data_IF_964400100549
#
_entry.id   IF_964400100549
#
_cell.length_a   1.000
_cell.length_b   1.000
_cell.length_c   1.000
_cell.angle_alpha   90.00
_cell.angle_beta   90.00
_cell.angle_gamma   90.00
#
_symmetry.space_group_name_H-M   'P 1'
#
loop_
_entity.id
_entity.type
_entity.pdbx_description
1 polymer ?
#
# COMPACT_ATOMS: atom_id res chain seq x y z
N UNK A 1 -6.35 -0.48 14.91
CA UNK A 1 -7.87 -0.91 14.88
C UNK A 1 -8.90 -1.00 13.80
N UNK A 2 -9.67 -1.89 13.45
CA UNK A 2 -10.53 -1.56 12.50
C UNK A 2 -12.30 -1.88 13.33
N UNK A 3 -12.59 -0.44 13.04
CA UNK A 3 -13.81 0.07 13.81
C UNK A 3 -14.99 -0.64 12.52
N UNK A 4 -16.22 -0.95 14.02
CA UNK A 4 -17.66 -1.34 13.16
C UNK A 4 -18.24 0.02 13.00
N UNK A 5 -19.38 0.40 12.15
CA UNK A 5 -20.26 1.77 12.64
C UNK A 5 -20.98 1.43 12.92
N UNK A 6 -21.96 0.54 12.49
CA UNK A 6 -23.36 -0.18 12.61
C UNK A 6 -23.07 -1.58 12.93
N UNK A 7 -24.59 -2.16 13.37
CA UNK A 7 -24.36 -3.72 13.10
C UNK A 7 -24.38 -4.76 12.33
N UNK A 8 -24.75 -4.20 10.92
CA UNK A 8 -24.54 -4.59 9.36
C UNK A 8 -22.91 -5.30 9.61
N UNK A 9 -22.27 -3.75 9.56
CA UNK A 9 -20.49 -4.40 9.50
C UNK A 9 -20.22 -5.03 10.01
N UNK A 10 -20.67 -5.69 11.47
CA UNK A 10 -20.39 -6.82 12.54
C UNK A 10 -20.00 -8.17 11.88
N UNK A 11 -20.57 -8.40 10.82
CA UNK A 11 -20.59 -10.16 10.26
C UNK A 11 -19.38 -9.71 9.17
N UNK A 12 -18.73 -8.65 9.00
CA UNK A 12 -17.83 -8.72 8.08
C UNK A 12 -16.02 -8.82 8.85
N UNK A 13 -16.36 -8.62 10.62
CA UNK A 13 -15.36 -8.95 11.45
C UNK A 13 -14.70 -10.89 11.20
N UNK A 14 -16.20 -11.35 11.14
CA UNK A 14 -16.08 -13.00 11.28
C UNK A 14 -15.13 -13.19 9.77
N UNK A 15 -15.25 -12.77 8.95
CA UNK A 15 -14.47 -12.36 7.39
C UNK A 15 -13.32 -12.30 7.32
N UNK A 16 -13.69 -11.20 8.09
CA UNK A 16 -11.66 -10.69 8.48
C UNK A 16 -10.60 -11.62 9.69
N UNK A 17 -11.28 -11.80 10.06
CA UNK A 17 -10.85 -12.74 10.95
C UNK A 17 -10.75 -14.23 10.40
N UNK A 18 -11.10 -15.11 9.62
CA UNK A 18 -10.84 -15.82 8.60
C UNK A 18 -10.25 -15.60 7.71
N UNK A 19 -10.36 -14.48 6.70
CA UNK A 19 -9.08 -14.05 6.25
C UNK A 19 -7.73 -14.09 6.92
N UNK A 20 -7.77 -13.35 8.21
CA UNK A 20 -5.94 -12.60 8.94
C UNK A 20 -5.49 -14.42 8.92
N UNK A 21 -6.09 -15.68 9.66
CA UNK A 21 -5.94 -16.50 9.99
C UNK A 21 -5.23 -17.54 9.06
N UNK A 22 -5.83 -17.54 7.76
CA UNK A 22 -5.76 -18.19 6.58
C UNK A 22 -4.13 -17.26 5.58
N UNK A 23 -3.65 -16.23 6.15
CA UNK A 23 -2.87 -15.25 5.94
C UNK A 23 -1.69 -15.10 6.56
N UNK A 24 -1.72 -16.00 8.20
CA UNK A 24 -0.89 -16.04 9.34
C UNK A 24 -1.04 -14.69 10.08
N UNK A 25 -1.90 -14.14 9.76
CA UNK A 25 -2.26 -12.33 10.66
C UNK A 25 -2.18 -12.55 12.03
N UNK A 26 -2.03 -12.05 13.17
CA UNK A 26 -2.92 -12.05 14.15
C UNK A 26 -3.95 -11.04 14.43
N UNK A 27 -5.10 -11.47 14.27
CA UNK A 27 -6.07 -10.07 14.82
C UNK A 27 -6.90 -10.86 15.93
N UNK A 28 -6.98 -9.90 16.85
CA UNK A 28 -7.71 -9.91 17.62
C UNK A 28 -9.10 -8.83 17.89
N UNK A 29 -10.29 -9.87 18.50
CA UNK A 29 -11.79 -9.34 18.69
C UNK A 29 -11.93 -9.07 19.74
N UNK A 30 -12.01 -7.72 20.27
CA UNK A 30 -12.03 -6.58 20.93
C UNK A 30 -13.12 -6.13 20.91
N UNK A 31 -13.61 -5.49 22.49
CA UNK A 31 -14.97 -4.99 22.47
C UNK A 31 -14.59 -3.54 22.44
N UNK A 32 -15.93 -2.38 22.63
CA UNK A 32 -15.82 -1.49 22.14
C UNK A 32 -15.18 -0.49 23.88
N UNK A 33 -15.27 -1.43 24.86
CA UNK A 33 -14.22 -0.96 26.14
C UNK A 33 -13.05 -0.70 25.81
N UNK A 34 -12.20 -2.07 25.61
CA UNK A 34 -11.31 -2.32 25.20
C UNK A 34 -10.92 -1.79 23.76
N UNK A 35 -11.25 -1.23 22.80
CA UNK A 35 -10.46 -0.35 21.56
C UNK A 35 -10.73 1.05 22.53
N UNK A 36 -11.51 1.64 23.43
CA UNK A 36 -11.28 2.68 23.76
C UNK A 36 -10.24 2.88 24.86
N UNK A 37 -9.60 1.71 25.30
CA UNK A 37 -8.66 1.68 26.02
C UNK A 37 -6.80 2.14 25.31
N UNK A 38 -6.70 0.89 23.81
CA UNK A 38 -6.06 1.25 23.08
C UNK A 38 -5.92 2.55 22.76
N UNK A 39 -7.04 2.98 22.15
CA UNK A 39 -7.13 4.04 21.75
C UNK A 39 -8.69 5.30 22.19
N UNK A 40 -8.35 5.94 22.93
CA UNK A 40 -9.64 6.88 23.45
C UNK A 40 -10.57 7.43 22.65
N UNK A 41 -9.87 7.43 21.21
CA UNK A 41 -10.36 8.52 20.17
C UNK A 41 -11.39 7.44 19.70
N UNK A 42 -11.00 6.15 19.15
CA UNK A 42 -11.57 5.13 18.51
C UNK A 42 -12.91 5.07 19.13
N UNK A 43 -13.64 5.23 17.94
CA UNK A 43 -15.51 4.66 18.28
C UNK A 43 -16.09 3.42 17.30
N UNK A 44 -16.14 2.84 17.51
CA UNK A 44 -16.79 1.53 16.97
C UNK A 44 -17.99 0.89 17.90
N UNK A 45 -19.40 0.58 16.94
CA UNK A 45 -20.56 0.21 17.57
C UNK A 45 -20.16 -1.12 18.44
N UNK A 46 -20.05 -2.15 18.63
CA UNK A 46 -20.12 -2.87 19.48
C UNK A 46 -18.53 -3.61 19.55
N UNK A 47 -17.78 -3.90 18.61
CA UNK A 47 -16.86 -4.61 18.38
C UNK A 47 -15.98 -4.12 17.35
N UNK A 48 -14.21 -4.62 17.54
CA UNK A 48 -13.31 -4.13 17.03
C UNK A 48 -12.61 -5.00 16.48
N UNK A 49 -11.65 -5.20 15.40
CA UNK A 49 -10.48 -5.70 15.27
C UNK A 49 -9.44 -4.72 15.42
N UNK A 50 -8.26 -5.54 16.04
CA UNK A 50 -7.20 -5.31 16.63
C UNK A 50 -5.79 -6.10 16.00
N UNK A 51 -5.22 -5.09 15.84
CA UNK A 51 -4.03 -6.35 15.04
C UNK A 51 -2.59 -5.76 15.75
N UNK A 52 -2.05 -6.06 16.71
CA UNK A 52 -0.88 -5.89 17.26
C UNK A 52 0.36 -5.28 16.84
N UNK A 53 0.80 -6.00 15.48
CA UNK A 53 1.88 -6.01 15.19
C UNK A 53 1.56 -5.23 14.04
N UNK A 54 0.62 -4.53 13.59
CA UNK A 54 0.83 -3.64 13.26
C UNK A 54 1.65 -2.00 13.30
N UNK A 55 2.22 -1.96 11.93
CA UNK A 55 3.22 -0.47 12.21
C UNK A 55 3.46 -0.20 11.04
N UNK A 56 4.07 1.24 11.47
CA UNK A 56 4.08 2.31 10.83
C UNK A 56 5.60 2.20 9.73
N UNK A 57 6.23 2.50 8.63
CA UNK A 57 7.27 2.90 8.35
C UNK A 57 7.40 3.96 7.60
N UNK A 58 8.43 4.73 7.21
CA UNK A 58 8.51 5.80 6.31
C UNK A 58 9.33 5.35 5.12
N UNK A 59 8.58 5.29 3.80
CA UNK A 59 8.16 5.23 2.43
C UNK A 59 9.62 5.44 2.03
N UNK A 60 10.20 6.52 2.42
CA UNK A 60 11.77 7.13 2.18
C UNK A 60 12.66 6.88 2.07
N UNK A 61 12.87 6.40 3.65
CA UNK A 61 14.28 5.46 4.46
C UNK A 61 13.58 4.02 3.68
N UNK A 62 12.80 3.61 3.78
CA UNK A 62 12.59 1.91 3.18
C UNK A 62 13.16 2.49 2.33
N UNK A 63 13.11 2.85 0.79
CA UNK A 63 12.88 2.81 -0.57
C UNK A 63 14.42 3.35 -0.51
N UNK A 64 15.33 4.23 0.26
CA UNK A 64 16.63 4.45 0.43
C UNK A 64 17.30 3.48 0.25
N UNK A 65 17.29 2.49 1.64
CA UNK A 65 17.68 1.11 2.29
C UNK A 65 17.80 0.51 1.20
N UNK A 66 16.77 -0.05 0.66
CA UNK A 66 16.83 -0.99 -0.55
C UNK A 66 17.58 -0.71 -1.68
N UNK A 67 17.78 0.57 -2.00
CA UNK A 67 18.95 1.13 -2.77
C UNK A 67 20.22 1.19 -2.44
N UNK A 68 20.42 1.11 -1.58
CA UNK A 68 21.81 1.17 -0.92
C UNK A 68 22.60 -0.40 -0.78
N UNK A 69 21.13 -1.30 -0.38
CA UNK A 69 21.44 -2.59 -0.45
C UNK A 69 21.90 -2.99 -2.17
N UNK A 70 20.71 -2.79 -3.05
CA UNK A 70 21.01 -3.25 -4.57
C UNK A 70 22.11 -2.77 -4.97
N UNK A 71 22.79 -1.33 -4.96
CA UNK A 71 24.23 -0.54 -4.90
C UNK A 71 25.15 -1.89 -4.80
N UNK A 72 25.09 -1.60 -3.12
CA UNK A 72 26.42 -3.11 -2.77
C UNK A 72 26.19 -4.03 -3.35
N UNK A 73 25.10 -4.99 -3.69
CA UNK A 73 25.22 -6.01 -4.90
C UNK A 73 25.66 -5.62 -6.18
N UNK A 74 26.13 -4.62 -6.17
CA UNK A 74 26.36 -4.55 -7.51
C UNK A 74 25.35 -3.77 -9.32
N UNK A 75 24.19 -3.49 -8.63
CA UNK A 75 23.60 -2.96 -9.30
C UNK A 75 23.22 -1.23 -9.64
N UNK A 76 23.48 -1.04 -10.91
CA UNK A 76 23.94 0.24 -11.15
C UNK A 76 22.50 1.15 -11.58
N UNK A 77 22.48 1.89 -10.80
CA UNK A 77 21.05 2.84 -10.70
C UNK A 77 21.45 3.87 -11.77
N UNK A 78 20.67 4.34 -12.93
CA UNK A 78 20.65 5.49 -13.45
C UNK A 78 19.32 6.17 -13.48
N UNK A 79 19.52 7.35 -12.95
CA UNK A 79 18.42 8.46 -12.65
C UNK A 79 18.49 9.18 -13.68
N UNK A 80 17.25 10.18 -13.87
CA UNK A 80 17.55 10.92 -15.26
C UNK A 80 17.50 10.54 -16.50
N UNK A 81 17.10 9.18 -16.29
CA UNK A 81 17.01 8.00 -17.70
C UNK A 81 15.46 7.86 -17.89
N UNK A 82 14.94 8.14 -18.94
CA UNK A 82 13.83 8.16 -19.28
C UNK A 82 13.37 6.90 -20.12
N UNK A 83 12.59 5.96 -20.62
CA UNK A 83 12.21 5.21 -21.46
C UNK A 83 11.62 6.11 -22.21
N UNK A 84 12.10 5.92 -23.87
CA UNK A 84 11.49 6.18 -24.91
C UNK A 84 10.98 5.47 -25.58
N UNK A 85 10.93 4.14 -26.23
CA UNK A 85 10.69 3.42 -26.73
C UNK A 85 11.58 2.08 -26.83
N UNK A 86 10.72 0.76 -27.14
CA UNK A 86 11.82 -0.35 -27.44
C UNK A 86 11.82 -0.22 -28.95
N UNK A 87 13.22 -0.74 -28.70
CA UNK A 87 13.78 -0.96 -30.29
C UNK A 87 13.51 -2.65 -30.75
N UNK A 88 13.92 -3.39 -30.05
CA UNK A 88 13.70 -4.76 -30.12
C UNK A 88 13.51 -5.71 -28.60
N UNK A 89 13.16 -6.83 -28.65
CA UNK A 89 13.07 -7.79 -27.86
C UNK A 89 14.28 -7.71 -26.71
N UNK A 90 15.04 -7.19 -26.75
CA UNK A 90 16.08 -6.93 -25.32
C UNK A 90 16.84 -5.29 -25.78
N UNK A 91 16.04 -4.55 -26.13
CA UNK A 91 17.19 -3.43 -26.22
C UNK A 91 15.67 -2.21 -26.15
N UNK A 92 16.12 -0.98 -25.39
CA UNK A 92 15.14 -0.03 -25.43
C UNK A 92 15.90 1.32 -25.40
N UNK A 93 15.15 1.99 -26.15
CA UNK A 93 15.45 3.46 -26.22
C UNK A 93 15.48 4.31 -25.24
N UNK A 94 15.89 5.11 -24.20
CA UNK A 94 16.16 6.05 -23.20
C UNK A 94 16.89 7.48 -23.88
N UNK A 95 16.38 8.65 -23.30
CA UNK A 95 16.81 10.05 -22.64
C UNK A 95 18.54 9.43 -23.07
N UNK A 96 19.15 9.01 -22.22
CA UNK A 96 20.56 8.78 -22.16
C UNK A 96 21.20 7.40 -23.36
N UNK A 97 20.68 7.13 -24.19
CA UNK A 97 21.17 6.50 -25.02
C UNK A 97 20.20 5.11 -25.06
N UNK A 98 21.05 4.20 -26.10
CA UNK A 98 20.89 2.63 -26.34
C UNK A 98 20.99 1.59 -24.63
N UNK A 99 20.15 0.73 -24.37
CA UNK A 99 20.43 -0.02 -23.02
C UNK A 99 20.15 -1.21 -23.96
N UNK A 100 20.48 -1.83 -23.95
CA UNK A 100 20.13 -3.54 -24.19
C UNK A 100 20.48 -4.90 -22.85
N UNK A 101 20.28 -5.93 -22.74
CA UNK A 101 19.84 -6.68 -21.91
C UNK A 101 19.31 -7.92 -22.11
N UNK A 102 20.18 -9.43 -21.49
CA UNK A 102 18.98 -10.33 -21.38
C UNK A 102 17.64 -10.51 -21.09
N UNK A 103 17.64 -9.69 -20.03
CA UNK A 103 16.13 -9.59 -19.48
C UNK A 103 15.95 -8.00 -19.72
N UNK A 104 14.43 -8.12 -19.62
CA UNK A 104 13.69 -6.72 -19.41
C UNK A 104 12.83 -6.68 -18.64
N UNK A 105 13.27 -6.11 -17.19
CA UNK A 105 12.18 -6.00 -15.84
C UNK A 105 10.75 -5.19 -16.35
N UNK A 106 9.71 -4.91 -16.48
CA UNK A 106 9.22 -3.25 -16.58
C UNK A 106 8.30 -3.73 -14.85
N UNK A 107 8.75 -2.74 -14.26
CA UNK A 107 8.22 -2.01 -13.11
C UNK A 107 7.81 -0.79 -13.03
N UNK A 108 7.67 0.29 -13.71
CA UNK A 108 6.95 1.52 -14.44
C UNK A 108 6.21 2.11 -13.03
N UNK A 109 5.79 1.32 -12.53
CA UNK A 109 4.27 1.85 -11.79
C UNK A 109 3.38 2.04 -12.63
N UNK A 110 2.95 3.90 -12.79
CA UNK A 110 1.61 4.28 -13.18
C UNK A 110 2.07 3.97 -14.79
N UNK A 111 2.87 3.82 -15.06
CA UNK A 111 3.61 3.80 -16.40
C UNK A 111 3.51 1.88 -17.12
N UNK A 112 3.61 1.23 -16.35
CA UNK A 112 3.84 -0.04 -16.66
C UNK A 112 2.71 -0.35 -17.42
N UNK A 113 1.74 -0.08 -18.17
CA UNK A 113 0.80 -0.24 -19.18
C UNK A 113 1.11 -0.02 -20.27
N UNK A 114 1.91 1.18 -20.22
CA UNK A 114 2.20 1.79 -21.33
C UNK A 114 3.46 1.30 -21.93
N UNK A 115 4.54 0.97 -21.70
CA UNK A 115 5.53 0.67 -22.02
C UNK A 115 5.34 -1.24 -21.85
N UNK A 116 4.19 -2.16 -21.46
CA UNK A 116 4.00 -3.00 -21.72
C UNK A 116 2.70 -3.59 -23.06
N UNK A 117 2.63 -2.71 -23.68
CA UNK A 117 2.03 -2.44 -24.57
C UNK A 117 2.83 -1.95 -26.14
N UNK A 118 4.12 -1.68 -25.37
CA UNK A 118 5.00 -1.26 -26.44
C UNK A 118 5.59 -2.69 -26.70
N UNK A 119 6.27 -2.97 -26.10
CA UNK A 119 6.79 -4.50 -26.01
C UNK A 119 5.60 -5.85 -26.53
N UNK A 120 4.08 -5.42 -26.50
CA UNK A 120 3.21 -6.61 -27.09
C UNK A 120 2.74 -6.85 -26.10
N UNK A 121 2.78 -6.48 -24.64
CA UNK A 121 1.66 -7.27 -23.80
C UNK A 121 0.44 -6.30 -23.77
N UNK A 122 0.06 -6.58 -21.97
CA UNK A 122 -1.13 -5.58 -21.23
C UNK A 122 -2.02 -4.66 -22.48
N UNK A 123 -2.63 -5.42 -23.87
CA UNK A 123 -3.29 -5.21 -24.93
C UNK A 123 -4.45 -4.46 -24.60
N UNK A 124 -5.09 -5.56 -23.59
CA UNK A 124 -6.71 -5.03 -23.11
C UNK A 124 -6.70 -4.50 -21.72
N UNK A 125 -5.25 -4.26 -21.22
CA UNK A 125 -5.41 -3.29 -19.87
C UNK A 125 -4.87 -2.42 -19.54
N UNK A 126 -5.18 -1.20 -18.93
CA UNK A 126 -4.72 0.06 -18.58
C UNK A 126 -4.78 0.19 -17.42
N UNK A 127 -3.60 0.84 -17.11
CA UNK A 127 -3.58 1.45 -14.95
C UNK A 127 -4.64 2.52 -15.37
N UNK A 128 -6.00 2.13 -13.92
CA UNK A 128 -6.61 3.93 -14.27
C UNK A 128 -6.11 4.43 -12.81
N UNK A 129 -5.53 5.30 -12.49
CA UNK A 129 -5.15 6.02 -11.51
C UNK A 129 -5.81 6.73 -10.80
N UNK A 130 -6.04 6.70 -9.41
CA UNK A 130 -6.90 7.38 -8.09
C UNK A 130 -5.82 7.76 -7.80
N UNK A 131 -6.49 9.87 -7.23
CA UNK A 131 -6.00 10.51 -6.38
C UNK A 131 -6.25 10.32 -4.78
N UNK A 132 -5.34 9.88 -4.03
CA UNK A 132 -5.63 10.16 -2.62
C UNK A 132 -5.83 11.58 -2.12
N UNK A 133 -6.83 11.75 -1.44
CA UNK A 133 -6.67 13.03 -0.51
C UNK A 133 -6.70 12.48 0.69
N UNK A 134 -5.46 13.65 1.26
CA UNK A 134 -5.23 13.18 2.99
C UNK A 134 -4.90 14.73 2.82
N UNK A 135 -5.56 14.47 4.92
CA UNK A 135 -5.77 15.65 5.46
C UNK A 135 -4.94 15.42 6.46
N UNK A 136 -3.84 16.55 7.01
CA UNK A 136 -2.88 16.39 8.23
C UNK A 136 -3.09 17.55 9.26
N UNK A 137 -3.46 16.96 10.50
CA UNK A 137 -3.47 17.23 11.55
C UNK A 137 -2.31 17.71 11.96
N UNK A 138 -2.05 19.25 13.11
CA UNK A 138 -1.09 19.82 13.52
C UNK A 138 -1.47 18.97 15.08
N UNK A 139 -2.20 18.47 15.62
CA UNK A 139 -1.56 17.29 16.75
C UNK A 139 -0.29 17.54 17.21
N UNK A 140 0.15 17.59 17.97
CA UNK A 140 1.14 16.74 19.19
C UNK A 140 1.29 15.58 18.27
N UNK A 141 2.37 14.79 18.07
CA UNK A 141 3.28 13.71 18.20
C UNK A 141 2.48 12.55 19.43
N UNK A 142 1.99 11.36 19.18
CA UNK A 142 1.09 10.68 20.13
C UNK A 142 0.02 11.08 20.54
N UNK A 143 -1.04 12.16 19.68
CA UNK A 143 -2.18 11.81 20.21
C UNK A 143 -3.37 10.95 19.72
N UNK A 144 -2.49 10.68 18.63
CA UNK A 144 -3.47 9.16 18.12
C UNK A 144 -2.14 8.02 18.66
N UNK A 145 -2.78 7.21 19.10
CA UNK A 145 -2.00 5.85 19.51
C UNK A 145 -1.90 4.59 18.78
N UNK A 146 -3.03 4.61 18.00
CA UNK A 146 -3.05 3.56 16.98
C UNK A 146 -4.05 3.67 15.21
N UNK A 147 -3.32 3.47 14.39
CA UNK A 147 -4.47 3.65 13.71
C UNK A 147 -5.43 3.60 13.26
N UNK A 148 -6.83 3.68 12.74
CA UNK A 148 -8.52 3.65 12.88
C UNK A 148 -8.15 3.53 11.42
N UNK A 149 -9.28 2.38 10.91
CA UNK A 149 -9.53 2.08 9.97
C UNK A 149 -11.46 1.72 9.83
N UNK A 150 -12.41 2.00 8.94
CA UNK A 150 -13.55 1.28 9.42
C UNK A 150 -13.62 0.32 8.71
N UNK A 151 -14.59 -0.80 8.87
CA UNK A 151 -14.52 -2.13 8.09
C UNK A 151 -14.56 -1.68 6.79
N UNK A 152 -13.77 -2.67 5.90
CA UNK A 152 -13.84 -2.25 4.40
C UNK A 152 -15.26 -2.78 3.59
N UNK A 153 -15.94 -1.82 2.78
CA UNK A 153 -16.53 -2.55 2.02
C UNK A 153 -15.71 -3.14 0.79
N UNK A 154 -15.98 -5.04 1.03
CA UNK A 154 -15.33 -5.41 0.19
C UNK A 154 -15.56 -5.47 -1.32
N UNK A 155 -17.09 -5.05 -1.86
CA UNK A 155 -17.75 -4.85 -3.14
C UNK A 155 -16.88 -3.55 -3.73
N UNK A 156 -16.16 -2.58 -3.13
CA UNK A 156 -15.76 -1.07 -2.99
C UNK A 156 -14.21 -1.43 -3.07
N UNK A 157 -13.79 -1.02 -3.97
CA UNK A 157 -12.24 -1.20 -4.04
C UNK A 157 -11.44 -0.08 -3.96
N UNK A 158 -12.13 0.89 -2.90
CA UNK A 158 -12.12 2.40 -2.05
C UNK A 158 -12.02 2.06 -0.47
N UNK A 159 -10.84 2.57 0.17
CA UNK A 159 -10.74 2.22 1.80
C UNK A 159 -11.35 3.31 2.24
N UNK A 160 -12.51 3.27 3.03
CA UNK A 160 -13.07 4.46 3.44
C UNK A 160 -12.37 5.45 3.64
N UNK A 161 -12.92 6.86 4.83
CA UNK A 161 -11.74 7.59 5.44
C UNK A 161 -11.59 7.11 6.64
N UNK A 162 -9.94 7.33 7.09
CA UNK A 162 -9.43 6.57 7.67
C UNK A 162 -8.41 7.00 8.66
N UNK A 163 -7.72 6.84 9.81
CA UNK A 163 -6.41 7.71 10.44
C UNK A 163 -5.29 7.00 10.51
N UNK A 164 -4.46 7.71 10.13
CA UNK A 164 -3.20 7.17 10.38
C UNK A 164 -1.80 7.96 10.80
N UNK A 165 -0.86 6.81 11.51
CA UNK A 165 0.33 7.78 12.49
C UNK A 165 0.63 7.74 11.38
N UNK A 166 1.66 9.35 11.05
CA UNK A 166 2.89 9.26 10.46
C UNK A 166 4.25 9.21 11.03
N UNK A 167 5.18 8.48 10.57
CA UNK A 167 6.12 8.02 11.08
C UNK A 167 7.11 9.48 10.78
#
# INVERSE_FOLDING_TARGET
>A
LVVTQNESELVWLDELLIRAKNNGVLLELITAEESRAIEPRAKTYQKALFSPTTASINPIELVKSLLSDAIQEGVQLKTNTQYIHRVDKRSVKTSNGLFAANYIINAAGLYADKIGRDFGFSKDHRILPFKGLYLYSNESPGTLKTHIYPVPDLTNPFLGVHFTITS
#
